data_IF_168502598692
#
_entry.id   IF_168502598692
#
_cell.length_a   1.000
_cell.length_b   1.000
_cell.length_c   1.000
_cell.angle_alpha   90.00
_cell.angle_beta   90.00
_cell.angle_gamma   90.00
#
_symmetry.space_group_name_H-M   'P 1'
#
loop_
_entity.id
_entity.type
_entity.pdbx_description
1 polymer ?
#
# COMPACT_ATOMS: atom_id res chain seq x y z
N UNK A 1 -1.32 4.76 28.16
CA UNK A 1 -1.20 6.25 26.93
C UNK A 1 -0.15 5.92 25.98
N UNK A 2 -0.81 5.15 24.86
CA UNK A 2 -0.12 4.68 23.72
C UNK A 2 0.45 6.08 23.24
N UNK A 3 1.35 6.36 22.86
CA UNK A 3 2.58 7.66 22.91
C UNK A 3 2.75 7.09 21.00
N UNK A 4 3.08 8.27 20.20
CA UNK A 4 3.51 8.05 18.98
C UNK A 4 2.84 9.17 17.98
N UNK A 5 3.88 9.45 16.99
CA UNK A 5 3.02 9.81 15.97
C UNK A 5 2.33 9.35 14.70
N UNK A 6 0.71 9.72 14.44
CA UNK A 6 -0.10 9.36 13.74
C UNK A 6 -0.82 10.22 12.89
N UNK A 7 -0.64 9.74 11.49
CA UNK A 7 -1.23 10.60 10.78
C UNK A 7 -1.92 9.80 9.43
N UNK A 8 -3.09 10.20 9.47
CA UNK A 8 -4.89 10.04 8.45
C UNK A 8 -4.93 10.93 7.68
N UNK A 9 -5.10 9.98 5.80
CA UNK A 9 -5.29 10.68 5.25
C UNK A 9 -6.61 10.08 4.56
N UNK A 10 -7.66 11.23 4.18
CA UNK A 10 -9.25 10.69 3.47
C UNK A 10 -8.97 11.76 2.02
N UNK A 11 -9.39 10.59 1.05
CA UNK A 11 -9.76 11.31 -0.44
C UNK A 11 -10.76 10.70 -0.77
N UNK A 12 -11.31 11.70 -1.55
CA UNK A 12 -12.92 11.64 -2.14
C UNK A 12 -13.17 11.57 -3.81
N UNK A 13 -11.66 11.32 -4.05
CA UNK A 13 -10.96 11.49 -5.46
C UNK A 13 -11.11 12.99 -6.06
N UNK A 14 -11.24 13.73 -6.02
CA UNK A 14 -11.23 15.22 -5.87
C UNK A 14 -10.36 15.77 -5.25
N UNK A 15 -10.69 15.24 -3.67
CA UNK A 15 -9.91 16.62 -2.90
C UNK A 15 -9.10 15.56 -1.96
N UNK A 16 -7.66 15.77 -1.52
CA UNK A 16 -7.57 14.41 -0.36
C UNK A 16 -7.04 15.67 1.04
N UNK A 17 -7.78 15.40 1.86
CA UNK A 17 -7.53 15.98 3.41
C UNK A 17 -6.34 15.00 4.52
N UNK A 18 -5.67 15.55 5.06
CA UNK A 18 -4.39 14.37 5.64
C UNK A 18 -4.29 15.59 7.03
N UNK A 19 -3.97 14.76 7.97
CA UNK A 19 -3.45 15.30 9.28
C UNK A 19 -2.18 15.27 9.19
N UNK A 20 -1.21 16.60 9.70
CA UNK A 20 0.15 16.89 9.73
C UNK A 20 1.22 15.48 10.00
N UNK A 21 1.84 15.59 8.20
CA UNK A 21 2.96 14.23 8.86
C UNK A 21 4.28 14.19 8.93
N UNK A 22 4.39 13.52 9.68
CA UNK A 22 5.41 13.37 10.47
C UNK A 22 6.86 13.08 9.85
N UNK A 23 7.02 13.05 8.42
CA UNK A 23 8.35 12.56 7.92
C UNK A 23 7.59 11.88 6.11
N UNK A 24 9.00 12.11 5.85
CA UNK A 24 9.36 10.91 4.50
C UNK A 24 8.80 9.77 4.92
N UNK A 25 7.89 9.07 4.15
CA UNK A 25 7.48 7.57 4.53
C UNK A 25 7.53 6.71 3.76
N UNK A 26 8.09 5.18 4.08
CA UNK A 26 8.56 4.49 2.61
C UNK A 26 7.05 3.44 2.77
N UNK A 27 7.04 2.76 1.16
CA UNK A 27 5.41 2.53 1.19
C UNK A 27 5.46 0.78 1.81
N UNK A 28 6.31 0.00 2.20
CA UNK A 28 6.30 -1.16 2.42
C UNK A 28 5.78 -2.19 1.40
N UNK A 29 4.84 -2.99 2.45
CA UNK A 29 3.74 -3.44 1.95
C UNK A 29 2.57 -2.99 0.78
N UNK A 30 2.38 -2.09 1.16
CA UNK A 30 1.44 -1.15 0.67
C UNK A 30 1.20 -0.79 -1.14
N UNK A 31 2.96 -1.28 -1.08
CA UNK A 31 3.41 -0.68 -3.17
C UNK A 31 2.80 -2.08 -3.59
N UNK A 32 2.47 -3.29 -3.26
CA UNK A 32 2.29 -4.62 -3.37
C UNK A 32 1.11 -4.12 -4.38
N UNK A 33 -0.08 -3.46 -3.94
CA UNK A 33 -1.37 -3.36 -4.41
C UNK A 33 -1.07 -2.96 -6.01
N UNK A 34 -0.39 -2.00 -6.62
CA UNK A 34 0.26 -1.15 -7.86
C UNK A 34 0.74 -2.41 -8.66
N UNK A 35 1.71 -3.08 -7.84
CA UNK A 35 2.37 -3.98 -8.18
C UNK A 35 1.55 -5.02 -9.04
N UNK A 36 0.49 -6.10 -8.10
CA UNK A 36 -0.76 -6.83 -8.42
C UNK A 36 -1.51 -6.38 -9.59
N UNK A 37 -1.91 -5.03 -9.61
CA UNK A 37 -2.61 -4.62 -10.98
C UNK A 37 -1.87 -4.65 -12.20
N UNK A 38 -0.37 -3.75 -12.35
CA UNK A 38 0.59 -4.02 -13.26
C UNK A 38 0.71 -5.36 -13.34
N UNK A 39 0.88 -6.49 -12.78
CA UNK A 39 0.93 -7.70 -12.80
C UNK A 39 -0.16 -8.71 -13.58
N UNK A 40 -1.43 -8.36 -13.31
CA UNK A 40 -2.43 -9.09 -13.91
C UNK A 40 -3.18 -8.97 -15.12
N UNK A 41 -2.37 -7.58 -15.75
CA UNK A 41 -2.66 -6.19 -16.85
C UNK A 41 -1.60 -7.41 -18.04
N UNK A 42 -0.83 -7.70 -17.59
CA UNK A 42 0.30 -8.58 -18.23
C UNK A 42 0.50 -9.70 -18.00
N UNK A 43 -0.04 -10.86 -17.20
CA UNK A 43 -0.63 -12.16 -17.32
C UNK A 43 -1.72 -12.23 -15.94
N UNK A 44 -3.02 -12.71 -16.59
CA UNK A 44 -4.08 -12.87 -15.68
C UNK A 44 -3.99 -14.01 -14.83
N UNK A 45 -3.02 -14.85 -15.63
CA UNK A 45 -2.60 -16.00 -14.94
C UNK A 45 -1.82 -16.08 -13.15
N UNK A 46 -1.22 -14.94 -13.01
CA UNK A 46 -0.78 -14.68 -11.90
C UNK A 46 -1.15 -14.19 -10.93
N UNK A 47 -2.89 -14.75 -10.83
CA UNK A 47 -3.89 -14.25 -10.15
C UNK A 47 -3.59 -14.73 -8.42
N UNK A 48 -3.22 -16.34 -8.90
CA UNK A 48 -2.98 -16.99 -7.30
C UNK A 48 -1.68 -16.10 -6.65
N UNK A 49 -1.09 -15.92 -7.14
CA UNK A 49 0.02 -14.84 -6.78
C UNK A 49 -0.08 -13.37 -6.48
N UNK A 50 -0.91 -13.16 -6.77
CA UNK A 50 -0.90 -11.21 -6.26
C UNK A 50 -2.14 -11.66 -5.35
N UNK A 51 -2.58 -12.93 -5.29
CA UNK A 51 -3.84 -13.26 -3.82
C UNK A 51 -2.53 -13.39 -3.15
N UNK A 52 -2.18 -13.91 -2.98
CA UNK A 52 -0.67 -14.65 -1.52
C UNK A 52 -0.21 -13.00 -2.00
N UNK A 53 0.20 -12.84 -2.16
CA UNK A 53 1.30 -11.10 -2.15
C UNK A 53 0.24 -9.87 -1.33
N UNK A 54 -0.82 -10.11 -1.72
CA UNK A 54 -2.32 -9.28 -1.41
C UNK A 54 -2.67 -9.99 -0.01
N UNK A 55 -3.16 -10.85 0.20
CA UNK A 55 -4.26 -11.24 1.20
C UNK A 55 -3.68 -11.53 2.69
N UNK A 56 -2.33 -12.48 2.24
CA UNK A 56 -1.30 -12.82 3.80
C UNK A 56 0.38 -12.33 3.24
N UNK A 57 0.23 -10.83 2.28
CA UNK A 57 1.33 -10.45 2.72
C UNK A 57 2.72 -10.85 2.08
N UNK A 58 2.40 -11.74 1.32
CA UNK A 58 3.81 -12.70 1.13
C UNK A 58 4.72 -11.95 0.05
N UNK A 59 6.13 -11.78 0.54
CA UNK A 59 7.18 -11.03 -0.35
C UNK A 59 7.55 -11.91 -1.20
N UNK A 60 7.70 -13.34 -1.34
CA UNK A 60 7.86 -13.86 -2.34
C UNK A 60 6.94 -13.90 -3.64
N UNK A 61 6.55 -14.00 -2.96
CA UNK A 61 4.78 -14.12 -4.29
C UNK A 61 5.29 -12.00 -4.91
N UNK A 62 4.95 -11.24 -3.76
CA UNK A 62 5.27 -9.99 -4.20
C UNK A 62 6.43 -9.68 -5.18
N UNK A 63 7.59 -10.25 -4.78
CA UNK A 63 8.81 -10.08 -5.69
C UNK A 63 8.79 -11.37 -7.41
N UNK A 64 8.01 -11.87 -7.38
CA UNK A 64 7.63 -12.75 -8.35
C UNK A 64 6.74 -12.05 -9.71
N UNK A 65 5.88 -11.11 -8.69
CA UNK A 65 4.86 -10.41 -9.63
C UNK A 65 5.58 -8.69 -10.04
N UNK A 66 6.44 -8.46 -9.36
CA UNK A 66 7.24 -7.88 -9.67
C UNK A 66 8.27 -7.75 -10.35
N UNK A 67 9.15 -9.30 -10.78
CA UNK A 67 9.67 -9.34 -11.55
C UNK A 67 9.21 -9.51 -13.10
N UNK A 68 7.83 -10.21 -12.83
CA UNK A 68 7.02 -10.29 -14.34
C UNK A 68 6.30 -8.60 -14.87
N UNK A 69 6.86 -7.38 -14.37
CA UNK A 69 6.79 -6.38 -14.82
C UNK A 69 7.41 -5.23 -14.73
N UNK A 70 7.72 -4.05 -15.37
CA UNK A 70 8.62 -3.02 -15.60
C UNK A 70 8.05 -2.33 -14.31
N UNK A 71 9.09 -0.95 -13.71
CA UNK A 71 8.65 -0.11 -13.21
C UNK A 71 7.37 1.01 -13.64
N UNK A 72 7.85 0.80 -14.94
CA UNK A 72 7.19 2.67 -15.70
C UNK A 72 5.29 1.38 -15.89
N UNK A 73 5.61 0.28 -16.22
CA UNK A 73 3.87 -0.30 -15.89
C UNK A 73 3.22 -0.49 -14.64
N UNK A 74 4.10 0.14 -13.47
CA UNK A 74 3.53 -0.35 -12.02
C UNK A 74 3.26 1.73 -11.79
N UNK A 75 4.28 2.54 -12.47
CA UNK A 75 4.08 3.66 -12.00
C UNK A 75 2.93 4.28 -13.16
N UNK A 76 2.25 3.38 -14.22
CA UNK A 76 1.21 3.73 -15.05
C UNK A 76 -0.18 3.60 -14.57
N UNK A 77 0.09 2.29 -13.54
CA UNK A 77 -1.29 2.10 -12.81
C UNK A 77 -1.23 2.99 -11.33
N UNK A 78 -0.31 3.87 -10.73
CA UNK A 78 0.41 5.06 -9.97
C UNK A 78 -0.52 6.51 -10.35
N UNK A 79 -0.38 6.76 -11.69
CA UNK A 79 -0.59 7.81 -12.70
C UNK A 79 -2.04 8.22 -12.83
N UNK A 80 -2.80 6.53 -12.85
CA UNK A 80 -3.81 6.53 -13.60
C UNK A 80 -5.04 6.61 -12.37
N UNK A 81 -4.38 6.09 -11.32
CA UNK A 81 -5.16 6.04 -9.71
C UNK A 81 -4.58 7.92 -9.60
N UNK A 82 -4.46 8.75 -10.08
CA UNK A 82 -4.31 10.45 -9.53
C UNK A 82 -2.86 10.07 -8.52
N UNK A 83 -1.81 9.18 -8.72
CA UNK A 83 -0.78 9.38 -7.97
C UNK A 83 0.64 9.41 -8.74
N UNK A 84 0.54 10.06 -9.64
CA UNK A 84 2.13 10.22 -10.55
C UNK A 84 3.23 9.86 -9.91
N UNK A 85 3.97 8.81 -8.99
CA UNK A 85 5.11 8.71 -8.33
C UNK A 85 5.95 7.37 -8.54
N UNK A 86 7.37 7.45 -8.62
CA UNK A 86 8.38 6.64 -9.15
C UNK A 86 8.52 5.54 -8.51
N UNK A 87 8.49 4.78 -8.91
CA UNK A 87 8.86 3.27 -7.85
C UNK A 87 10.29 3.18 -7.66
N UNK A 88 10.62 3.09 -6.69
CA UNK A 88 11.94 2.94 -5.91
C UNK A 88 12.82 1.13 -6.61
N UNK A 89 13.62 1.16 -7.03
CA UNK A 89 14.37 -0.11 -7.96
C UNK A 89 15.82 -0.47 -7.34
N UNK A 90 16.16 0.44 -6.47
CA UNK A 90 17.43 0.34 -5.42
C UNK A 90 17.12 0.20 -4.48
N UNK A 91 17.60 -1.13 -3.79
CA UNK A 91 17.53 -1.27 -2.56
C UNK A 91 19.03 -0.38 -1.66
N UNK A 92 18.02 0.45 -0.39
CA UNK A 92 18.86 1.42 0.03
C UNK A 92 19.25 0.93 1.42
N UNK A 93 18.28 -0.01 1.87
CA UNK A 93 17.97 -1.19 3.01
C UNK A 93 18.39 -2.55 3.15
N UNK A 94 19.47 -2.91 3.16
CA UNK A 94 19.57 -4.60 3.33
C UNK A 94 18.85 -5.25 3.96
N UNK A 95 18.06 -6.19 2.95
CA UNK A 95 17.13 -7.12 4.10
C UNK A 95 15.42 -6.75 3.72
N UNK A 96 14.89 -5.43 2.87
CA UNK A 96 14.12 -5.32 2.37
C UNK A 96 13.74 -5.09 0.68
N UNK A 97 12.70 -5.50 0.28
CA UNK A 97 12.23 -5.22 -1.09
C UNK A 97 12.77 -3.55 -1.55
N UNK A 98 13.20 -3.33 -3.11
CA UNK A 98 13.47 -2.06 -3.45
C UNK A 98 12.15 -1.85 -3.52
N UNK A 99 10.97 -2.38 -3.97
CA UNK A 99 9.79 -1.56 -4.50
C UNK A 99 8.81 -1.38 -2.95
N UNK A 100 9.36 -1.84 -1.46
CA UNK A 100 8.55 -1.20 -0.42
C UNK A 100 9.57 -0.55 -0.14
N UNK A 101 10.25 -0.02 -0.31
CA UNK A 101 11.07 1.39 0.18
C UNK A 101 10.74 2.51 -1.08
N UNK A 102 9.73 2.46 -1.95
CA UNK A 102 9.48 3.41 -2.63
C UNK A 102 8.80 4.75 -1.81
N UNK A 103 8.95 5.96 -1.95
CA UNK A 103 8.30 6.81 -1.33
C UNK A 103 7.08 7.17 -1.54
N UNK A 104 6.16 7.09 -0.86
CA UNK A 104 4.74 7.33 -0.48
C UNK A 104 3.81 8.32 0.36
N UNK A 105 3.77 9.14 0.44
CA UNK A 105 2.79 9.84 1.42
C UNK A 105 1.65 9.32 1.95
N UNK A 106 1.30 9.23 2.94
CA UNK A 106 0.15 9.30 3.56
C UNK A 106 -1.38 10.12 2.37
N UNK A 107 -1.28 11.26 2.32
CA UNK A 107 -2.18 11.97 1.28
C UNK A 107 -1.94 10.77 0.22
N UNK A 108 -1.06 10.54 -0.66
CA UNK A 108 -0.88 10.26 -1.77
C UNK A 108 -1.52 8.61 -1.94
N UNK A 109 -0.86 7.95 -0.79
CA UNK A 109 -1.85 6.84 -0.13
C UNK A 109 -2.98 6.76 -0.56
N UNK A 110 -3.95 7.60 0.20
CA UNK A 110 -5.49 8.08 0.42
C UNK A 110 -5.46 8.51 -1.23
N UNK A 111 -5.22 9.23 -1.96
CA UNK A 111 -5.82 9.72 -3.07
C UNK A 111 -5.49 8.42 -4.19
N UNK A 112 -4.50 7.36 -4.17
CA UNK A 112 -3.98 6.41 -4.80
C UNK A 112 -5.34 5.39 -4.70
N UNK A 113 -5.68 4.99 -3.20
CA UNK A 113 -6.88 4.57 -2.89
C UNK A 113 -8.54 4.79 -3.25
N UNK A 114 -8.48 6.04 -3.56
CA UNK A 114 -9.14 6.56 -3.82
C UNK A 114 -9.78 6.51 -5.54
N UNK A 115 -8.76 6.73 -6.04
CA UNK A 115 -8.36 6.53 -7.71
C UNK A 115 -8.75 4.29 -7.81
N UNK A 116 -8.30 3.91 -7.40
CA UNK A 116 -8.60 2.40 -8.00
C UNK A 116 -9.89 1.74 -8.29
N UNK A 117 -10.97 2.51 -7.94
CA UNK A 117 -12.20 2.41 -8.46
C UNK A 117 -12.41 2.60 -9.90
N UNK A 118 -11.69 3.57 -10.26
CA UNK A 118 -11.17 3.62 -11.97
C UNK A 118 -10.25 3.15 -12.61
N UNK A 119 -9.36 2.50 -11.95
CA UNK A 119 -8.15 1.85 -12.53
C UNK A 119 -8.53 0.46 -13.41
N UNK A 120 -8.28 0.42 -14.69
CA UNK A 120 -8.51 -0.30 -15.08
C UNK A 120 -7.91 -1.84 -14.82
N UNK A 121 -8.54 -3.10 -14.54
CA UNK A 121 -7.60 -4.25 -13.98
C UNK A 121 -8.07 -4.39 -12.56
N UNK A 122 -8.36 -3.31 -11.63
CA UNK A 122 -8.22 -2.72 -10.34
C UNK A 122 -8.82 -3.63 -9.56
N UNK A 123 -10.15 -4.83 -10.37
CA UNK A 123 -11.51 -5.05 -9.36
C UNK A 123 -10.85 -6.01 -8.70
N UNK A 124 -10.18 -7.08 -9.35
CA UNK A 124 -9.94 -8.36 -8.62
C UNK A 124 -8.90 -8.00 -7.86
N UNK A 125 -8.02 -7.07 -7.35
CA UNK A 125 -6.84 -6.83 -6.48
C UNK A 125 -7.67 -6.08 -5.32
N UNK A 126 -8.93 -5.06 -5.91
CA UNK A 126 -9.76 -4.79 -4.42
C UNK A 126 -10.76 -5.82 -3.73
N UNK A 127 -11.47 -6.49 -4.36
CA UNK A 127 -11.41 -8.40 -3.78
C UNK A 127 -10.57 -8.96 -3.00
N UNK A 128 -9.36 -8.90 -3.75
CA UNK A 128 -7.95 -9.37 -2.68
C UNK A 128 -7.67 -8.53 -1.18
N UNK A 129 -8.48 -7.26 -1.37
CA UNK A 129 -8.14 -6.40 -0.40
C UNK A 129 -9.33 -6.27 0.69
N UNK A 130 -10.31 -6.87 0.21
CA UNK A 130 -11.53 -7.00 1.41
C UNK A 130 -11.95 -8.55 1.87
N UNK A 131 -10.09 -9.04 1.34
CA UNK A 131 -10.14 -10.66 2.15
C UNK A 131 -8.84 -11.10 3.17
N UNK A 132 -8.35 -9.33 3.30
CA UNK A 132 -6.73 -9.83 4.06
C UNK A 132 -6.91 -10.48 5.18
N UNK A 133 -6.03 -11.12 5.39
CA UNK A 133 -6.06 -12.35 6.64
C UNK A 133 -5.71 -12.05 8.15
N UNK A 134 -6.74 -12.60 8.90
CA UNK A 134 -7.45 -11.86 10.60
C UNK A 134 -6.17 -11.38 11.18
N UNK A 135 -5.08 -12.10 10.97
CA UNK A 135 -4.21 -11.76 11.57
C UNK A 135 -3.50 -10.48 11.19
N UNK A 136 -3.90 -9.70 9.94
CA UNK A 136 -3.05 -8.36 9.43
C UNK A 136 -4.64 -7.23 9.58
N UNK A 137 -5.53 -7.91 9.88
CA UNK A 137 -6.83 -7.44 10.16
C UNK A 137 -7.06 -6.35 11.11
N UNK A 138 -6.13 -5.19 11.47
CA UNK A 138 -6.23 -4.09 12.45
C UNK A 138 -6.42 -3.01 11.93
N UNK A 139 -6.23 -1.52 12.52
CA UNK A 139 -6.78 -0.45 11.76
C UNK A 139 -8.00 -0.43 11.47
N UNK A 140 -8.10 -0.32 9.92
CA UNK A 140 -8.95 -0.11 8.54
C UNK A 140 -9.68 -1.56 8.59
N UNK A 141 -9.20 -2.77 8.85
CA UNK A 141 -9.35 -4.09 8.50
C UNK A 141 -10.68 -3.81 10.29
N UNK A 142 -10.76 -3.18 10.80
CA UNK A 142 -11.93 -3.49 11.75
C UNK A 142 -13.12 -2.84 11.36
N UNK A 143 -13.02 -1.81 10.34
CA UNK A 143 -14.04 -1.21 9.57
C UNK A 143 -14.52 -2.05 8.86
N UNK A 144 -16.14 -2.45 8.96
CA UNK A 144 -16.93 -3.08 8.06
C UNK A 144 -16.59 -2.60 6.79
N UNK A 145 -16.56 -3.46 5.93
CA UNK A 145 -16.81 -3.24 4.31
C UNK A 145 -15.35 -2.53 3.96
N UNK A 146 -14.28 -2.54 4.43
CA UNK A 146 -12.57 -1.94 4.40
C UNK A 146 -12.11 -2.91 3.59
N UNK A 147 -11.92 -2.60 1.90
CA UNK A 147 -11.28 -3.10 1.35
C UNK A 147 -9.75 -2.58 1.31
N UNK A 148 -8.65 -3.26 1.92
CA UNK A 148 -7.01 -2.54 2.60
C UNK A 148 -6.09 -3.17 2.23
N UNK A 149 -4.85 -2.67 2.15
CA UNK A 149 -3.23 -2.95 2.49
C UNK A 149 -2.51 -2.53 3.65
N UNK A 150 -2.37 -3.59 4.33
CA UNK A 150 -0.94 -3.18 5.21
C UNK A 150 0.14 -2.77 4.54
N UNK A 151 1.07 -2.36 5.52
CA UNK A 151 2.30 -2.64 5.02
C UNK A 151 3.53 -2.23 6.44
N UNK A 152 4.50 -2.65 6.88
CA UNK A 152 5.07 -2.12 8.35
C UNK A 152 7.00 -2.73 7.79
N UNK A 153 7.33 -1.58 8.77
CA UNK A 153 9.32 -2.10 8.66
C UNK A 153 9.69 -0.88 9.40
N UNK A 154 11.11 -1.03 9.58
CA UNK A 154 11.37 0.05 10.43
C UNK A 154 12.44 1.10 9.69
N UNK A 155 11.95 2.25 10.29
CA UNK A 155 12.82 3.24 9.68
C UNK A 155 14.49 3.24 9.61
N UNK A 156 15.01 4.15 9.63
CA UNK A 156 16.41 3.88 9.12
C UNK A 156 16.77 4.24 10.73
N UNK A 157 16.75 4.99 11.99
CA UNK A 157 16.81 4.32 13.45
C UNK A 157 16.30 2.98 13.82
N UNK A 158 16.07 1.84 13.09
CA UNK A 158 15.68 0.83 13.44
C UNK A 158 13.92 0.86 13.97
N UNK A 159 13.06 2.20 14.02
CA UNK A 159 11.48 1.86 14.67
C UNK A 159 10.63 1.80 13.65
N UNK A 160 10.23 0.74 14.43
CA UNK A 160 8.93 0.21 13.13
C UNK A 160 8.09 1.47 12.79
N UNK A 161 7.41 1.63 11.88
CA UNK A 161 6.63 2.36 10.98
C UNK A 161 5.38 1.69 10.02
N UNK A 162 4.04 1.35 10.19
CA UNK A 162 2.96 1.00 10.43
C UNK A 162 2.06 2.01 9.25
N UNK A 163 1.57 0.96 8.48
CA UNK A 163 0.81 1.77 7.24
C UNK A 163 -0.49 1.13 6.72
N UNK A 164 -1.32 1.48 6.29
CA UNK A 164 -2.68 0.91 5.69
C UNK A 164 -3.08 2.02 4.49
N UNK A 165 -3.64 1.44 3.19
CA UNK A 165 -4.06 2.16 2.38
C UNK A 165 -5.60 1.52 2.18
N UNK A 166 -6.43 2.13 1.52
CA UNK A 166 -7.39 1.20 1.49
C UNK A 166 -8.61 1.97 1.14
N UNK A 167 -10.39 1.54 0.69
CA UNK A 167 -11.00 2.24 0.53
C UNK A 167 -12.02 1.84 1.44
N UNK A 168 -12.56 2.52 2.41
CA UNK A 168 -13.91 2.79 3.22
C UNK A 168 -14.86 3.26 3.09
N UNK A 169 -16.30 2.88 2.96
CA UNK A 169 -17.50 3.98 2.51
C UNK A 169 -17.17 4.42 1.12
N UNK A 170 -16.24 4.10 -0.24
CA UNK A 170 -16.17 4.53 -1.26
C UNK A 170 -15.16 5.64 -0.94
N UNK A 171 -14.29 5.64 -0.23
CA UNK A 171 -13.49 6.80 0.26
C UNK A 171 -12.17 6.34 0.07
N UNK A 172 -11.21 7.21 -0.74
CA UNK A 172 -9.51 6.63 -0.32
C UNK A 172 -9.56 7.05 1.26
N UNK A 173 -8.47 5.96 2.36
CA UNK A 173 -8.37 6.47 3.41
C UNK A 173 -7.01 5.88 3.65
N UNK A 174 -5.99 6.45 4.24
CA UNK A 174 -4.58 6.02 4.82
C UNK A 174 -4.13 5.93 5.78
N UNK A 175 -3.53 5.69 7.07
CA UNK A 175 -2.88 5.66 8.05
C UNK A 175 -1.46 5.52 7.89
N UNK A 176 -0.72 6.07 8.42
CA UNK A 176 0.55 6.18 9.21
C UNK A 176 0.67 6.35 10.34
N UNK A 177 1.59 5.04 11.11
CA UNK A 177 1.56 5.21 12.56
C UNK A 177 3.07 4.82 12.86
N UNK A 178 3.88 5.58 13.45
CA UNK A 178 4.84 5.83 14.49
C UNK A 178 4.99 5.38 15.98
N UNK A 179 4.90 4.26 16.45
CA UNK A 179 5.01 3.85 18.11
C UNK A 179 5.99 4.60 18.50
N UNK A 180 5.45 5.34 19.57
CA UNK A 180 6.67 6.11 20.42
C UNK A 180 7.37 5.47 20.75
N UNK A 181 7.26 3.97 21.40
CA UNK A 181 8.29 2.68 21.69
C UNK A 181 8.88 2.11 20.94
N UNK A 182 9.09 2.90 19.55
CA UNK A 182 9.29 1.95 17.83
C UNK A 182 9.29 0.65 18.21
N UNK A 183 8.33 0.12 18.49
CA UNK A 183 7.74 -1.79 18.16
C UNK A 183 6.63 -1.56 17.42
N UNK A 184 6.38 -3.07 17.25
CA UNK A 184 5.53 -3.26 15.95
C UNK A 184 4.44 -4.77 16.66
#
# INVERSE_FOLDING_TARGET
>A
MYGGAATVAVSDGKQTFASAEAGPYVAWSTSKVPIAIAALRVDPGLAPIAEAAITVSDNVAAESLWAAVTPAQVEAVLAEAGTPIAMNTVITRPGFTAFGQTQFSTADQATFAAGLPCVDGASDVLAMMGRISPDQAYGLGTMPGAQFKGGWGPDTAGRYVIRQLGLVDGRGVALTVAPADGQY
#
